data_IF_831074831419
#
_entry.id   IF_831074831419
#
_cell.length_a   1.000
_cell.length_b   1.000
_cell.length_c   1.000
_cell.angle_alpha   90.00
_cell.angle_beta   90.00
_cell.angle_gamma   90.00
#
_symmetry.space_group_name_H-M   'P 1'
#
loop_
_entity.id
_entity.type
_entity.pdbx_description
1 polymer ?
#
# COMPACT_ATOMS: atom_id res chain seq x y z
N UNK A 1 21.20 5.05 4.66
CA UNK A 1 20.32 3.82 5.15
C UNK A 1 21.11 2.51 5.12
N UNK A 2 21.00 1.73 6.39
CA UNK A 2 21.71 0.49 6.43
C UNK A 2 21.21 -0.13 5.34
N UNK A 3 22.09 -1.63 5.53
CA UNK A 3 21.65 -2.64 5.01
C UNK A 3 20.64 -3.60 5.66
N UNK A 4 20.30 -3.37 7.16
CA UNK A 4 19.49 -4.29 7.31
C UNK A 4 17.79 -3.30 6.67
N UNK A 5 17.96 -1.84 6.91
CA UNK A 5 16.86 -1.03 6.60
C UNK A 5 16.83 -1.61 4.75
N UNK A 6 17.49 -1.54 3.93
CA UNK A 6 17.53 -1.87 2.68
C UNK A 6 17.09 -2.99 2.38
N UNK A 7 17.27 -4.37 3.15
CA UNK A 7 16.84 -5.08 3.25
C UNK A 7 15.29 -5.40 3.33
N UNK A 8 14.75 -5.04 4.26
CA UNK A 8 13.18 -4.91 5.00
C UNK A 8 12.52 -4.22 3.76
N UNK A 9 13.26 -2.80 3.14
CA UNK A 9 12.34 -1.72 2.03
C UNK A 9 12.10 -3.19 1.02
N UNK A 10 13.38 -3.69 0.53
CA UNK A 10 13.11 -4.78 -0.50
C UNK A 10 11.91 -6.10 -0.25
N UNK A 11 12.16 -6.08 1.11
CA UNK A 11 11.05 -7.46 1.29
C UNK A 11 9.49 -7.09 0.71
N UNK A 12 9.20 -5.66 1.74
CA UNK A 12 7.70 -5.21 1.32
C UNK A 12 7.87 -4.86 0.13
N UNK A 13 8.89 -4.15 -0.59
CA UNK A 13 8.30 -3.97 -2.08
C UNK A 13 7.76 -5.40 -2.97
N UNK A 14 8.87 -6.74 -2.52
CA UNK A 14 8.40 -7.95 -2.61
C UNK A 14 7.09 -8.49 -2.82
N UNK A 15 6.73 -8.54 -1.27
CA UNK A 15 5.59 -9.05 -1.37
C UNK A 15 4.10 -8.04 -1.72
N UNK A 16 4.49 -6.51 -1.73
CA UNK A 16 3.35 -5.86 -2.50
C UNK A 16 3.10 -6.60 -3.85
N UNK A 17 4.48 -6.79 -4.97
CA UNK A 17 4.09 -7.16 -5.93
C UNK A 17 3.75 -8.56 -5.82
N UNK A 18 4.05 -9.37 -5.00
CA UNK A 18 3.24 -10.80 -4.95
C UNK A 18 1.90 -10.70 -4.47
N UNK A 19 1.22 -9.42 -4.14
CA UNK A 19 -0.46 -9.32 -3.65
C UNK A 19 -0.62 -10.27 -2.30
N UNK A 20 0.36 -10.29 -1.35
CA UNK A 20 0.37 -10.37 -0.14
C UNK A 20 0.13 -9.40 0.98
N UNK A 21 -1.17 -8.70 0.76
CA UNK A 21 -1.50 -7.06 1.06
C UNK A 21 -1.48 -7.48 2.62
N UNK A 22 -1.70 -8.47 3.36
CA UNK A 22 -1.83 -7.97 4.78
C UNK A 22 -0.25 -8.21 5.29
N UNK A 23 0.48 -8.91 5.01
CA UNK A 23 2.21 -8.84 5.01
C UNK A 23 2.37 -7.28 4.98
N UNK A 24 2.00 -6.84 3.68
CA UNK A 24 2.50 -5.51 3.28
C UNK A 24 1.41 -4.15 4.87
N UNK A 25 0.35 -4.65 4.80
CA UNK A 25 -0.11 -4.03 6.12
C UNK A 25 0.53 -3.67 7.37
N UNK A 26 1.00 -5.06 7.58
CA UNK A 26 1.76 -5.06 8.59
C UNK A 26 2.72 -3.75 9.18
N UNK A 27 3.45 -3.30 8.15
CA UNK A 27 4.57 -2.37 7.98
C UNK A 27 4.07 -1.29 8.02
N UNK A 28 2.76 -0.68 7.84
CA UNK A 28 1.95 0.83 8.15
C UNK A 28 1.78 0.50 9.37
N UNK A 29 1.97 1.93 9.92
CA UNK A 29 1.32 2.53 11.60
C UNK A 29 -0.56 2.33 11.26
N UNK A 30 -1.46 2.24 12.17
CA UNK A 30 -2.69 2.05 11.70
C UNK A 30 -3.26 3.72 11.70
N UNK A 31 -2.40 4.70 11.95
CA UNK A 31 -2.68 5.86 11.82
C UNK A 31 -2.31 6.60 10.60
N UNK A 32 -1.57 5.91 9.53
CA UNK A 32 -0.86 5.92 8.42
C UNK A 32 -1.66 6.98 7.47
N UNK A 33 -1.17 8.44 6.89
CA UNK A 33 -1.76 8.79 5.98
C UNK A 33 -0.98 8.63 4.58
N UNK A 34 -1.71 7.78 3.41
CA UNK A 34 -0.98 7.75 2.20
C UNK A 34 -1.85 8.72 1.72
N UNK A 35 -0.65 9.59 0.36
CA UNK A 35 -1.36 10.70 -0.74
C UNK A 35 -0.99 10.16 -2.12
N UNK A 36 -1.55 9.61 -2.90
CA UNK A 36 -1.58 9.91 -4.31
C UNK A 36 -1.99 10.94 -5.72
N UNK A 37 -1.00 11.50 -5.79
CA UNK A 37 -1.63 12.94 -7.08
C UNK A 37 -2.15 11.84 -8.03
N UNK A 38 -3.80 11.36 -8.30
CA UNK A 38 -3.88 11.06 -9.17
C UNK A 38 -4.95 11.68 -9.65
N UNK A 39 -5.78 10.69 -10.79
CA UNK A 39 -7.47 11.58 -11.14
C UNK A 39 -8.49 11.03 -10.44
N UNK A 40 -8.49 11.02 -9.15
CA UNK A 40 -9.72 10.18 -8.38
C UNK A 40 -11.09 9.36 -9.52
N UNK A 41 -11.57 10.82 -9.96
CA UNK A 41 -12.68 10.76 -10.97
C UNK A 41 -12.44 9.16 -11.63
N UNK A 42 -10.91 8.90 -11.92
CA UNK A 42 -10.84 7.63 -12.90
C UNK A 42 -10.51 6.25 -12.20
N UNK A 43 -9.70 6.90 -10.78
CA UNK A 43 -9.19 5.72 -10.14
C UNK A 43 -9.67 6.01 -8.44
N UNK A 44 -10.76 5.75 -8.31
CA UNK A 44 -11.17 5.97 -6.82
C UNK A 44 -10.51 5.59 -5.72
N UNK A 45 -10.02 4.33 -5.89
CA UNK A 45 -8.88 3.91 -4.52
C UNK A 45 -7.55 4.28 -4.50
N UNK A 46 -7.48 5.42 -5.56
CA UNK A 46 -6.28 6.83 -5.48
C UNK A 46 -6.63 7.78 -4.71
N UNK A 47 -5.59 8.85 -4.31
CA UNK A 47 -6.13 10.14 -3.40
C UNK A 47 -5.11 10.10 -2.27
N UNK A 48 -6.41 10.71 -1.33
CA UNK A 48 -5.24 10.50 0.45
C UNK A 48 -6.19 9.65 0.89
N UNK A 49 -5.80 8.33 1.83
CA UNK A 49 -6.27 7.94 2.11
C UNK A 49 -5.17 7.98 3.77
N UNK A 50 -6.28 7.48 4.89
CA UNK A 50 -6.19 7.96 6.36
C UNK A 50 -6.59 6.76 6.81
N UNK A 51 -5.16 6.20 7.82
CA UNK A 51 -5.46 4.95 8.33
C UNK A 51 -5.71 3.73 7.61
N UNK A 52 -5.15 2.87 8.06
CA UNK A 52 -4.11 1.18 7.56
C UNK A 52 -5.77 0.70 7.11
N UNK A 53 -6.85 1.01 7.53
CA UNK A 53 -8.26 0.23 7.01
C UNK A 53 -8.76 0.75 5.27
N UNK A 54 -8.31 2.23 5.14
CA UNK A 54 -8.65 2.83 4.25
C UNK A 54 -7.58 2.58 3.27
N UNK A 55 -6.03 2.05 3.68
CA UNK A 55 -5.38 1.93 2.43
C UNK A 55 -5.55 0.40 2.54
N UNK A 56 -5.93 -0.72 2.88
CA UNK A 56 -6.14 -2.27 2.80
C UNK A 56 -7.39 -2.09 2.26
N UNK A 57 -8.51 -1.27 2.00
CA UNK A 57 -9.62 -1.02 1.11
C UNK A 57 -9.06 -0.99 0.16
N UNK A 58 -8.51 0.41 -0.22
CA UNK A 58 -7.57 0.51 -1.38
C UNK A 58 -6.33 -0.51 -2.11
N UNK A 59 -5.75 -0.72 -1.50
CA UNK A 59 -5.23 -2.32 -2.15
C UNK A 59 -6.16 -3.01 -2.51
N UNK A 60 -6.74 -3.86 -1.99
CA UNK A 60 -7.62 -4.88 -2.09
C UNK A 60 -8.65 -4.72 -3.34
N UNK A 61 -8.86 -3.40 -3.79
CA UNK A 61 -9.18 -2.55 -5.11
C UNK A 61 -8.70 -2.81 -6.32
N UNK A 62 -7.16 -1.85 -5.54
CA UNK A 62 -6.26 -2.32 -7.20
C UNK A 62 -6.05 -3.87 -7.53
N UNK A 63 -5.83 -4.66 -6.30
CA UNK A 63 -5.49 -6.14 -6.63
C UNK A 63 -6.86 -7.00 -7.23
N UNK A 64 -7.95 -6.16 -6.78
CA UNK A 64 -9.35 -7.50 -7.78
C UNK A 64 -9.74 -6.23 -9.35
N UNK A 65 -8.76 -5.11 -9.63
CA UNK A 65 -8.83 -4.39 -10.58
C UNK A 65 -8.02 -5.10 -11.95
N UNK A 66 -6.76 -4.97 -11.24
CA UNK A 66 -5.72 -5.26 -12.43
C UNK A 66 -4.90 -6.42 -12.00
N UNK A 67 -5.07 -7.71 -11.37
CA UNK A 67 -4.01 -9.00 -11.00
C UNK A 67 -5.57 -9.54 -11.67
#
# INVERSE_FOLDING_TARGET
>A
MTEMLRKRLYGLYAAYAAGHIDEVLREFDDDVTMTSYAPVDVFPYLGRKRGKAALAEALRTIRAEYD
#
